data_IF_972012036164
#
_entry.id   IF_972012036164
#
_cell.length_a   1.000
_cell.length_b   1.000
_cell.length_c   1.000
_cell.angle_alpha   90.00
_cell.angle_beta   90.00
_cell.angle_gamma   90.00
#
_symmetry.space_group_name_H-M   'P 1'
#
loop_
_entity.id
_entity.type
_entity.pdbx_description
1 polymer ?
#
# COMPACT_ATOMS: atom_id res chain seq x y z
N UNK A 1 -30.38 33.62 15.69
CA UNK A 1 -29.92 32.43 15.60
C UNK A 1 -28.40 31.87 14.27
N UNK A 2 -27.44 31.89 14.67
CA UNK A 2 -26.13 31.88 13.80
C UNK A 2 -26.32 30.52 13.58
N UNK A 3 -25.94 31.04 11.89
CA UNK A 3 -25.99 29.38 11.08
C UNK A 3 -24.60 28.92 11.06
N UNK A 4 -24.74 27.95 11.74
CA UNK A 4 -23.16 27.06 12.01
C UNK A 4 -23.12 26.38 10.80
N UNK A 5 -21.67 27.19 10.19
CA UNK A 5 -21.37 27.08 9.10
C UNK A 5 -20.55 25.39 8.77
N UNK A 6 -20.95 24.49 8.61
CA UNK A 6 -19.68 23.18 8.27
C UNK A 6 -18.45 23.73 7.43
N UNK A 7 -17.03 23.39 7.92
CA UNK A 7 -16.33 23.46 6.84
C UNK A 7 -15.39 21.94 6.82
N UNK A 8 -14.72 22.12 5.79
CA UNK A 8 -13.82 20.74 5.52
C UNK A 8 -13.52 19.70 6.31
N UNK A 9 -12.75 20.36 7.32
CA UNK A 9 -12.17 20.06 8.34
C UNK A 9 -12.99 19.91 9.49
N UNK A 10 -14.43 20.31 9.85
CA UNK A 10 -15.18 19.50 10.22
C UNK A 10 -15.73 18.18 9.84
N UNK A 11 -15.92 17.96 8.66
CA UNK A 11 -16.35 16.46 8.04
C UNK A 11 -15.13 16.00 8.14
N UNK A 12 -13.77 16.33 8.13
CA UNK A 12 -12.63 15.36 8.28
C UNK A 12 -12.28 15.00 9.79
N UNK A 13 -12.26 15.85 10.52
CA UNK A 13 -12.69 14.90 11.86
C UNK A 13 -13.11 14.23 12.56
N UNK A 14 -14.91 14.50 11.91
CA UNK A 14 -15.75 13.60 12.52
C UNK A 14 -15.14 12.38 11.48
N UNK A 15 -14.71 12.07 10.18
CA UNK A 15 -14.28 11.13 9.73
C UNK A 15 -13.45 10.52 10.09
N UNK A 16 -12.35 11.29 10.78
CA UNK A 16 -11.22 10.61 11.20
C UNK A 16 -11.40 9.67 12.93
N UNK A 17 -12.59 10.55 13.62
CA UNK A 17 -13.25 9.42 14.54
C UNK A 17 -13.62 8.33 14.15
N UNK A 18 -14.38 8.50 12.96
CA UNK A 18 -15.06 7.12 12.63
C UNK A 18 -14.48 6.28 11.92
N UNK A 19 -12.85 6.34 12.01
CA UNK A 19 -11.42 5.43 11.53
C UNK A 19 -10.86 4.95 12.84
N UNK A 20 -10.97 5.83 13.91
CA UNK A 20 -10.63 5.02 14.60
C UNK A 20 -11.33 4.54 15.27
N UNK A 21 -12.71 4.57 15.64
CA UNK A 21 -13.65 3.70 16.49
C UNK A 21 -13.59 2.55 15.89
N UNK A 22 -13.22 2.64 14.40
CA UNK A 22 -13.25 1.08 13.22
C UNK A 22 -11.89 0.56 13.55
N UNK A 23 -10.67 1.47 14.66
CA UNK A 23 -9.71 0.49 14.82
C UNK A 23 -8.26 0.74 13.55
N UNK A 24 -8.79 2.15 13.07
CA UNK A 24 -7.73 2.33 12.22
C UNK A 24 -6.45 3.68 12.94
N UNK A 25 -5.85 3.53 12.42
CA UNK A 25 -4.63 4.08 12.96
C UNK A 25 -4.93 5.52 11.88
N UNK A 26 -4.74 6.98 12.26
CA UNK A 26 -5.27 8.13 11.52
C UNK A 26 -3.63 8.98 12.01
N UNK A 27 -3.14 9.69 11.15
CA UNK A 27 -2.39 10.43 10.59
C UNK A 27 -2.35 11.49 10.06
N UNK A 28 -1.70 12.53 10.16
CA UNK A 28 -1.81 13.87 9.00
C UNK A 28 -0.31 13.86 8.19
N UNK A 29 -0.91 14.79 6.95
CA UNK A 29 0.33 14.28 5.28
C UNK A 29 1.06 15.16 6.42
N UNK A 30 1.70 15.85 7.06
CA UNK A 30 2.70 16.20 7.87
C UNK A 30 3.39 15.75 8.22
N UNK A 31 2.24 14.85 9.32
CA UNK A 31 3.60 13.97 10.21
C UNK A 31 4.15 13.00 9.47
N UNK A 32 3.67 12.57 8.35
CA UNK A 32 3.74 11.72 7.27
C UNK A 32 5.47 12.19 6.34
N UNK A 33 5.40 13.48 6.53
CA UNK A 33 6.18 13.88 5.25
C UNK A 33 7.93 13.95 5.75
N UNK A 34 8.87 14.68 5.00
CA UNK A 34 9.78 14.43 4.89
C UNK A 34 10.58 14.88 6.44
N UNK A 35 10.10 15.77 6.76
CA UNK A 35 10.21 16.61 8.25
C UNK A 35 9.37 16.35 9.43
N UNK A 36 8.56 15.31 8.96
CA UNK A 36 7.56 14.88 10.24
C UNK A 36 7.99 13.79 11.18
N UNK A 37 7.24 13.83 11.72
CA UNK A 37 7.55 13.16 13.35
C UNK A 37 7.08 11.65 12.61
N UNK A 38 6.84 10.94 12.12
CA UNK A 38 6.68 9.63 11.63
C UNK A 38 7.11 9.45 9.62
N UNK A 39 8.05 9.86 9.00
CA UNK A 39 8.33 10.29 8.03
C UNK A 39 8.56 8.88 7.28
N UNK A 40 7.32 8.69 6.33
CA UNK A 40 6.79 7.71 5.93
C UNK A 40 7.59 7.78 4.11
N UNK A 41 7.18 9.27 4.09
CA UNK A 41 7.75 9.62 2.44
C UNK A 41 8.67 10.74 2.31
N UNK A 42 9.38 10.53 1.48
CA UNK A 42 10.92 11.37 0.91
C UNK A 42 10.33 12.68 0.59
N UNK A 43 8.90 12.78 0.45
CA UNK A 43 8.25 13.89 -0.49
C UNK A 43 6.77 13.99 -0.37
N UNK A 44 6.25 15.18 -0.40
CA UNK A 44 4.82 15.43 -0.44
C UNK A 44 3.89 15.26 -1.95
N UNK A 45 5.18 14.73 -2.64
CA UNK A 45 4.45 13.85 -3.83
C UNK A 45 4.16 12.63 -4.17
N UNK A 46 4.84 11.91 -2.98
CA UNK A 46 5.01 10.59 -2.78
C UNK A 46 3.35 10.00 -2.24
N UNK A 47 2.41 9.73 -3.57
CA UNK A 47 1.21 8.61 -3.36
C UNK A 47 1.14 7.53 -2.56
N UNK A 48 2.78 6.47 -2.82
CA UNK A 48 2.70 5.54 -1.81
C UNK A 48 3.60 5.42 -0.90
N UNK A 49 3.00 5.07 0.48
CA UNK A 49 4.16 4.92 1.54
C UNK A 49 4.99 3.58 1.32
N UNK A 50 5.92 3.43 0.37
CA UNK A 50 7.02 2.89 0.29
C UNK A 50 7.37 1.88 0.99
N UNK A 51 7.68 2.38 2.18
CA UNK A 51 8.23 1.69 3.16
C UNK A 51 7.58 0.59 3.46
N UNK A 52 6.45 1.50 3.70
CA UNK A 52 5.25 0.39 4.47
C UNK A 52 4.50 -0.50 3.87
N UNK A 53 4.93 -0.70 2.46
CA UNK A 53 4.40 -1.17 1.56
C UNK A 53 5.34 -2.77 1.73
N UNK A 54 6.78 -2.18 1.57
CA UNK A 54 7.92 -3.17 1.74
C UNK A 54 7.70 -3.90 2.82
N UNK A 55 7.51 -3.38 4.36
CA UNK A 55 7.32 -4.03 5.22
C UNK A 55 6.06 -5.25 5.02
N UNK A 56 5.23 -4.49 4.93
CA UNK A 56 3.94 -5.26 4.58
C UNK A 56 3.85 -6.48 3.03
N UNK A 57 4.26 -6.30 2.58
CA UNK A 57 4.88 -7.48 1.67
C UNK A 57 5.71 -8.22 2.22
N UNK A 58 7.00 -7.68 2.98
CA UNK A 58 7.78 -9.43 3.57
C UNK A 58 6.89 -9.62 4.74
N UNK A 59 5.86 -9.17 5.08
CA UNK A 59 5.04 -9.65 6.33
C UNK A 59 4.32 -10.78 5.68
N UNK A 60 3.15 -10.54 4.68
CA UNK A 60 3.04 -11.18 3.74
C UNK A 60 3.26 -12.62 3.33
N UNK A 61 4.51 -12.53 2.93
CA UNK A 61 5.24 -13.31 1.96
C UNK A 61 6.66 -13.81 2.72
N UNK A 62 6.71 -14.64 4.27
CA UNK A 62 7.66 -15.14 4.45
C UNK A 62 9.10 -15.95 4.26
N UNK A 63 8.15 -16.77 3.50
CA UNK A 63 8.90 -17.54 2.56
C UNK A 63 9.74 -17.09 1.62
N UNK A 64 8.63 -16.11 1.09
CA UNK A 64 9.80 -15.41 -0.84
C UNK A 64 11.12 -14.93 -0.61
N UNK A 65 12.19 -15.15 -1.28
CA UNK A 65 13.13 -14.69 -1.16
C UNK A 65 12.81 -13.36 -1.05
N UNK A 66 14.56 -12.68 -0.63
CA UNK A 66 14.09 -10.78 -0.84
C UNK A 66 13.99 -10.26 -2.46
N UNK A 67 14.61 -11.05 -3.20
CA UNK A 67 14.74 -10.78 -3.94
C UNK A 67 13.35 -10.77 -5.23
N UNK A 68 12.49 -11.68 -4.75
CA UNK A 68 11.31 -11.84 -5.31
C UNK A 68 10.59 -10.81 -4.62
N UNK A 69 10.23 -10.46 -3.74
CA UNK A 69 9.78 -8.93 -2.86
C UNK A 69 10.20 -7.78 -2.97
N UNK A 70 11.73 -7.95 -3.42
CA UNK A 70 11.55 -6.13 -4.21
C UNK A 70 11.30 -6.42 -5.14
N UNK A 71 11.46 -7.37 -6.47
CA UNK A 71 10.91 -7.70 -7.47
C UNK A 71 9.61 -7.29 -7.62
N UNK A 72 8.84 -7.22 -6.60
CA UNK A 72 7.06 -7.34 -6.52
C UNK A 72 7.09 -5.87 -6.70
N UNK A 73 7.44 -5.14 -5.00
CA UNK A 73 7.36 -3.96 -4.98
C UNK A 73 8.09 -3.23 -6.27
N UNK A 74 8.79 -2.99 -7.24
CA UNK A 74 9.36 -2.39 -8.36
C UNK A 74 8.58 -2.82 -9.23
N UNK A 75 7.42 -3.57 -9.74
CA UNK A 75 6.00 -3.55 -10.20
C UNK A 75 5.16 -3.51 -10.20
N UNK A 76 4.78 -2.97 -9.16
CA UNK A 76 4.17 -2.37 -8.78
C UNK A 76 3.93 -1.01 -8.10
N UNK A 77 4.98 -0.27 -8.44
CA UNK A 77 5.47 1.01 -8.51
C UNK A 77 5.47 1.55 -10.15
N UNK A 78 6.07 0.69 -10.87
CA UNK A 78 6.03 0.93 -12.26
C UNK A 78 4.36 0.96 -13.14
N UNK A 79 4.23 2.12 -13.84
CA UNK A 79 3.21 2.18 -14.61
C UNK A 79 3.69 1.72 -15.88
N UNK A 80 3.01 0.85 -16.37
CA UNK A 80 3.39 0.35 -17.71
C UNK A 80 2.18 0.50 -18.77
N UNK A 81 0.82 1.11 -18.59
CA UNK A 81 -0.19 1.44 -19.63
C UNK A 81 -0.66 2.89 -19.72
N UNK A 82 -0.76 3.05 -20.71
CA UNK A 82 -1.00 5.14 -20.60
C UNK A 82 -2.29 5.15 -20.20
N UNK A 83 -2.89 4.23 -20.16
CA UNK A 83 -4.91 4.39 -19.36
C UNK A 83 -4.93 4.26 -17.93
N UNK A 84 -5.39 5.28 -17.24
CA UNK A 84 -5.69 4.65 -15.36
C UNK A 84 -6.53 3.17 -15.47
N UNK A 85 -7.65 3.26 -16.80
CA UNK A 85 -8.72 1.62 -16.50
C UNK A 85 -7.60 0.62 -16.96
N UNK A 86 -6.61 0.83 -17.76
CA UNK A 86 -5.66 -0.43 -18.22
C UNK A 86 -4.87 -0.43 -17.18
N UNK A 87 -4.43 0.05 -16.15
CA UNK A 87 -3.64 0.56 -15.00
C UNK A 87 -4.25 -0.09 -13.40
N UNK A 88 -5.43 0.59 -13.55
CA UNK A 88 -6.40 -0.37 -12.42
C UNK A 88 -6.66 -1.17 -12.61
N UNK A 89 -7.04 -2.01 -13.89
CA UNK A 89 -6.91 -3.61 -14.04
C UNK A 89 -5.49 -4.44 -13.49
N UNK A 90 -4.99 -3.75 -14.00
CA UNK A 90 -3.30 -4.30 -13.58
C UNK A 90 -2.99 -4.45 -12.42
N UNK A 91 -3.41 -3.66 -11.46
CA UNK A 91 -2.87 -2.97 -10.24
C UNK A 91 -3.83 -4.37 -9.38
N UNK A 92 -5.49 -4.39 -9.56
CA UNK A 92 -6.60 -5.16 -9.56
C UNK A 92 -6.36 -6.57 -9.08
N UNK A 93 -5.46 -7.03 -10.89
CA UNK A 93 -4.76 -8.31 -10.79
C UNK A 93 -4.10 -8.62 -9.76
N UNK A 94 -2.96 -7.94 -9.55
CA UNK A 94 -2.06 -8.19 -8.21
C UNK A 94 -2.52 -8.06 -7.10
N UNK A 95 -3.77 -7.30 -6.70
CA UNK A 95 -4.49 -7.41 -5.28
C UNK A 95 -5.48 -8.59 -5.02
N UNK A 96 -5.13 -9.41 -6.46
CA UNK A 96 -6.61 -10.59 -6.49
C UNK A 96 -5.52 -11.84 -6.21
N UNK A 97 -4.46 -11.78 -7.10
CA UNK A 97 -3.51 -13.32 -7.47
C UNK A 97 -2.76 -13.02 -7.05
N UNK A 98 -1.97 -12.12 -6.81
CA UNK A 98 -0.53 -11.66 -6.18
C UNK A 98 0.31 -11.15 -6.99
N UNK A 99 1.65 -10.65 -7.51
CA UNK A 99 2.52 -10.32 -8.13
C UNK A 99 3.67 -11.49 -9.04
N UNK A 100 3.51 -11.89 -10.02
CA UNK A 100 4.11 -13.10 -10.39
C UNK A 100 5.37 -12.62 -10.73
N UNK A 101 6.59 -13.01 -10.27
CA UNK A 101 7.63 -12.43 -9.91
C UNK A 101 7.98 -13.86 -10.49
N UNK A 102 9.86 -13.66 -11.46
CA UNK A 102 10.37 -15.14 -11.77
C UNK A 102 11.57 -15.11 -11.17
N UNK A 103 11.60 -16.35 -10.48
CA UNK A 103 12.70 -16.44 -9.51
C UNK A 103 13.37 -18.13 -10.20
N UNK A 104 14.84 -17.79 -9.96
CA UNK A 104 15.67 -18.75 -10.61
C UNK A 104 16.12 -19.61 -9.15
N UNK A 105 15.56 -21.38 -9.34
CA UNK A 105 16.10 -22.40 -7.94
C UNK A 105 16.49 -23.21 -8.79
N UNK A 106 17.50 -24.13 -8.37
CA UNK A 106 18.50 -24.74 -8.42
C UNK A 106 18.28 -25.06 -10.47
N UNK A 107 18.62 -23.63 -10.92
CA UNK A 107 19.15 -23.44 -12.32
C UNK A 107 17.63 -23.70 -13.00
N UNK A 108 16.44 -23.36 -12.66
CA UNK A 108 15.10 -23.43 -13.59
C UNK A 108 14.57 -22.27 -12.86
N UNK A 109 14.10 -21.30 -13.77
CA UNK A 109 12.68 -20.49 -14.09
C UNK A 109 11.55 -21.13 -13.08
N UNK A 110 11.41 -20.40 -12.07
CA UNK A 110 9.48 -20.99 -11.55
C UNK A 110 9.24 -19.19 -11.59
N UNK A 111 8.30 -19.07 -11.97
CA UNK A 111 7.58 -18.05 -11.30
C UNK A 111 6.64 -18.20 -9.85
N UNK A 112 7.02 -17.49 -9.20
CA UNK A 112 6.81 -16.97 -7.26
C UNK A 112 5.75 -16.22 -7.42
N UNK A 113 4.62 -16.22 -6.61
CA UNK A 113 3.30 -15.34 -6.56
C UNK A 113 3.68 -14.59 -4.72
N UNK A 114 4.06 -13.80 -5.10
CA UNK A 114 4.23 -12.30 -3.93
C UNK A 114 2.56 -11.53 -3.89
N UNK A 115 2.34 -12.14 -2.56
CA UNK A 115 0.78 -11.64 -2.46
C UNK A 115 0.58 -10.36 -1.57
N UNK A 116 -0.16 -9.11 -1.89
CA UNK A 116 -0.25 -8.08 -1.34
C UNK A 116 -1.80 -8.43 -0.29
N UNK A 117 -2.71 -8.76 -0.29
CA UNK A 117 -3.34 -8.95 0.68
C UNK A 117 -3.65 -10.59 0.76
N UNK A 118 -3.53 -10.46 2.30
CA UNK A 118 -4.23 -12.20 3.28
C UNK A 118 -5.79 -11.94 2.90
N UNK A 119 -6.18 -12.45 2.24
CA UNK A 119 -7.54 -12.95 1.73
C UNK A 119 -8.39 -13.90 2.45
N UNK A 120 -7.45 -14.53 3.23
CA UNK A 120 -7.64 -16.33 3.76
C UNK A 120 -7.77 -15.56 5.24
N UNK A 121 -6.90 -14.22 6.04
CA UNK A 121 -6.68 -14.00 7.50
C UNK A 121 -6.72 -12.29 6.99
N UNK A 122 -8.22 -11.53 7.02
CA UNK A 122 -8.26 -10.47 6.14
C UNK A 122 -7.35 -9.32 7.80
N UNK A 123 -7.54 -9.79 8.96
CA UNK A 123 -7.12 -9.45 10.13
C UNK A 123 -4.74 -9.48 10.30
N UNK A 124 -4.30 -9.97 8.87
CA UNK A 124 -3.06 -9.63 8.53
C UNK A 124 -2.62 -8.64 8.36
N UNK A 125 -3.82 -8.24 6.91
CA UNK A 125 -3.51 -6.61 6.24
C UNK A 125 -3.34 -5.55 7.28
N UNK A 126 -2.89 -4.68 6.98
CA UNK A 126 -2.42 -3.53 6.89
C UNK A 126 -3.26 -2.53 6.51
#
# INVERSE_FOLDING_TARGET
>A
MMLRYIREDDVEKVALEWFRDLGWATCTGPSLGPEGYLPERADLGQVVLVGRLERAIARLNPAAPLGAREEALRALLRVEHPTLVQENRRLHGYLVNGVTVSTHRQGRERGAQVRLVDWSAPENND
#
